data_IF_824945751570
#
_entry.id   IF_824945751570
#
_cell.length_a   1.000
_cell.length_b   1.000
_cell.length_c   1.000
_cell.angle_alpha   90.00
_cell.angle_beta   90.00
_cell.angle_gamma   90.00
#
_symmetry.space_group_name_H-M   'P 1'
#
loop_
_entity.id
_entity.type
_entity.pdbx_description
1 polymer ?
#
# COMPACT_ATOMS: atom_id res chain seq x y z
N UNK A 1 -15.13 -14.43 -9.38
CA UNK A 1 -14.11 -14.47 -10.56
C UNK A 1 -14.22 -13.38 -11.10
N UNK A 2 -12.76 -13.03 -10.61
CA UNK A 2 -12.57 -11.14 -11.18
C UNK A 2 -11.42 -11.73 -12.15
N UNK A 3 -12.12 -11.17 -13.33
CA UNK A 3 -11.65 -10.88 -14.70
C UNK A 3 -10.03 -10.37 -14.89
N UNK A 4 -8.67 -11.25 -15.80
CA UNK A 4 -7.97 -10.30 -16.05
C UNK A 4 -8.20 -9.40 -17.36
N UNK A 5 -7.53 -8.13 -16.77
CA UNK A 5 -7.68 -6.97 -17.93
C UNK A 5 -8.00 -5.78 -17.34
N UNK A 6 -7.79 -5.76 -15.76
CA UNK A 6 -7.86 -4.32 -15.07
C UNK A 6 -7.05 -3.38 -15.62
N UNK A 7 -7.15 -2.65 -16.52
CA UNK A 7 -6.13 -1.83 -17.14
C UNK A 7 -5.86 -0.24 -16.31
N UNK A 8 -6.59 -0.61 -14.96
CA UNK A 8 -6.60 1.19 -14.66
C UNK A 8 -5.24 1.10 -13.58
N UNK A 9 -4.20 0.34 -13.80
CA UNK A 9 -2.84 1.09 -12.95
C UNK A 9 -2.24 1.03 -14.16
N UNK A 10 -1.72 2.02 -14.68
CA UNK A 10 -0.77 2.71 -15.31
C UNK A 10 0.36 2.31 -15.52
N UNK A 11 0.56 0.77 -15.56
CA UNK A 11 1.52 0.04 -15.15
C UNK A 11 2.90 0.15 -15.86
N UNK A 12 4.23 0.76 -15.88
CA UNK A 12 5.33 0.90 -16.64
C UNK A 12 5.21 -0.48 -17.59
N UNK A 13 5.56 -0.27 -18.81
CA UNK A 13 5.60 -1.49 -19.69
C UNK A 13 7.14 -2.86 -18.92
N UNK A 14 6.80 -3.93 -19.23
CA UNK A 14 7.88 -4.83 -18.46
C UNK A 14 8.86 -4.96 -19.38
N UNK A 15 9.90 -3.88 -18.86
CA UNK A 15 11.39 -3.96 -19.09
C UNK A 15 11.89 -5.70 -19.07
N UNK A 16 11.44 -6.44 -20.22
CA UNK A 16 11.82 -8.02 -20.39
C UNK A 16 12.89 -7.62 -20.90
N UNK A 17 14.14 -6.90 -20.46
CA UNK A 17 15.61 -6.72 -20.68
C UNK A 17 16.21 -8.33 -20.49
N UNK A 18 15.76 -9.36 -21.57
CA UNK A 18 16.40 -10.84 -20.85
C UNK A 18 17.79 -10.61 -20.60
N UNK A 19 19.23 -9.80 -20.38
CA UNK A 19 20.34 -10.05 -20.32
C UNK A 19 20.08 -8.97 -18.72
N UNK A 20 18.90 -8.94 -18.03
CA UNK A 20 18.94 -7.66 -17.09
C UNK A 20 18.74 -8.47 -15.61
N UNK A 21 18.27 -9.54 -16.17
CA UNK A 21 18.89 -10.96 -14.91
C UNK A 21 20.10 -11.44 -14.99
N UNK A 22 21.09 -11.05 -15.65
CA UNK A 22 22.49 -11.76 -16.32
C UNK A 22 23.15 -10.83 -15.41
N UNK A 23 23.15 -9.53 -15.82
CA UNK A 23 23.91 -8.56 -15.18
C UNK A 23 23.62 -8.54 -13.53
N UNK A 24 22.37 -8.37 -13.12
CA UNK A 24 21.69 -8.62 -11.53
C UNK A 24 22.68 -9.66 -10.40
N UNK A 25 23.35 -9.38 -9.71
CA UNK A 25 24.22 -10.04 -8.89
C UNK A 25 22.84 -10.41 -7.95
N UNK A 26 22.90 -11.23 -7.62
CA UNK A 26 21.83 -12.40 -6.66
C UNK A 26 21.84 -11.61 -5.15
N UNK A 27 22.96 -11.03 -4.97
CA UNK A 27 23.35 -10.53 -3.32
C UNK A 27 22.41 -8.98 -3.62
N UNK A 28 22.55 -8.08 -4.91
CA UNK A 28 22.22 -6.95 -4.98
C UNK A 28 20.16 -7.29 -4.28
N UNK A 29 20.23 -8.51 -5.34
CA UNK A 29 18.09 -8.65 -5.27
C UNK A 29 17.53 -9.13 -3.83
N UNK A 30 19.01 -9.73 -3.07
CA UNK A 30 18.71 -10.47 -1.78
C UNK A 30 18.56 -8.60 -1.12
N UNK A 31 19.61 -8.24 -1.36
CA UNK A 31 20.04 -6.80 -0.36
C UNK A 31 18.35 -5.36 -0.26
N UNK A 32 17.77 -5.73 -1.81
CA UNK A 32 16.60 -5.20 -1.82
C UNK A 32 15.77 -5.81 -1.07
N UNK A 33 15.18 -7.26 -1.23
CA UNK A 33 14.68 -7.68 -0.25
C UNK A 33 14.41 -7.51 0.42
N UNK A 34 15.69 -7.72 1.72
CA UNK A 34 15.71 -7.46 2.81
C UNK A 34 15.45 -6.28 3.21
N UNK A 35 15.81 -5.45 2.72
CA UNK A 35 15.50 -3.34 2.93
C UNK A 35 14.23 -3.30 2.11
N UNK A 36 13.01 -4.07 1.33
CA UNK A 36 11.87 -3.76 0.86
C UNK A 36 10.89 -4.35 2.42
N UNK A 37 11.20 -5.62 2.45
CA UNK A 37 10.16 -6.23 3.13
C UNK A 37 9.37 -5.24 3.99
N UNK A 38 10.02 -5.31 5.41
CA UNK A 38 9.18 -4.18 6.30
C UNK A 38 8.69 -3.20 5.77
N UNK A 39 8.78 -2.21 4.77
CA UNK A 39 7.83 -1.34 4.13
C UNK A 39 7.04 -1.74 3.35
N UNK A 40 6.85 -3.09 2.25
CA UNK A 40 5.91 -3.95 2.23
C UNK A 40 4.88 -4.82 3.25
N UNK A 41 5.44 -5.10 4.41
CA UNK A 41 4.15 -4.98 5.24
C UNK A 41 3.70 -4.38 6.11
N UNK A 42 4.71 -2.96 6.42
CA UNK A 42 4.15 -1.77 6.80
C UNK A 42 2.89 -1.37 6.12
N UNK A 43 3.05 -1.25 4.63
CA UNK A 43 2.37 -0.64 3.77
C UNK A 43 1.10 -1.60 3.68
N UNK A 44 0.84 -3.00 3.64
CA UNK A 44 0.11 -3.96 3.84
C UNK A 44 -1.20 -3.63 5.04
N UNK A 45 -0.49 -3.20 6.37
CA UNK A 45 -1.13 -3.14 7.06
C UNK A 45 -1.55 -2.07 7.47
N UNK A 46 -0.76 -1.14 7.07
CA UNK A 46 -1.69 0.28 6.85
C UNK A 46 -3.04 0.45 5.75
N UNK A 47 -2.63 -0.38 4.68
CA UNK A 47 -3.75 0.03 3.80
C UNK A 47 -5.01 -0.92 4.57
N UNK A 48 -4.61 -2.17 5.60
CA UNK A 48 -5.98 -2.96 6.00
C UNK A 48 -6.50 -1.42 7.16
N UNK A 49 -5.65 -1.19 8.17
CA UNK A 49 -6.01 -0.43 8.73
C UNK A 49 -6.87 0.63 8.60
N UNK A 50 -6.50 1.80 7.76
CA UNK A 50 -7.29 2.60 6.73
C UNK A 50 -8.54 2.37 6.22
N UNK A 51 -8.14 1.02 5.47
CA UNK A 51 -9.74 0.64 5.01
C UNK A 51 -10.80 -0.18 5.87
N UNK A 52 -10.19 -0.33 7.41
CA UNK A 52 -10.98 -0.95 8.39
C UNK A 52 -11.81 0.35 9.38
N UNK A 53 -10.88 1.96 9.16
CA UNK A 53 -11.63 2.76 9.90
C UNK A 53 -12.28 3.26 8.78
N UNK A 54 -12.21 3.37 7.56
CA UNK A 54 -13.24 3.99 6.59
C UNK A 54 -14.91 3.38 6.44
N UNK A 55 -14.48 1.72 6.99
CA UNK A 55 -15.73 1.21 6.58
C UNK A 55 -16.47 0.97 8.28
N UNK A 56 -15.86 1.66 9.41
CA UNK A 56 -16.14 1.93 10.66
C UNK A 56 -17.02 3.18 10.64
N UNK A 57 -16.68 4.02 9.86
CA UNK A 57 -16.74 5.35 10.18
C UNK A 57 -18.24 5.50 8.97
N UNK A 58 -17.71 4.66 7.58
CA UNK A 58 -19.41 4.35 6.80
C UNK A 58 -20.06 3.39 7.65
N UNK A 59 -20.58 2.84 8.80
CA UNK A 59 -21.48 2.30 9.19
C UNK A 59 -22.01 3.12 10.64
N UNK A 60 -21.24 3.52 11.06
CA UNK A 60 -21.15 4.35 12.30
C UNK A 60 -21.70 5.95 12.24
N UNK A 61 -21.78 6.09 11.26
CA UNK A 61 -22.19 8.04 10.58
C UNK A 61 -21.51 8.97 11.65
N UNK A 62 -20.41 8.54 12.49
CA UNK A 62 -19.64 9.51 12.98
C UNK A 62 -18.27 9.19 12.69
N UNK A 63 -17.78 10.44 11.88
CA UNK A 63 -16.46 10.58 11.55
C UNK A 63 -15.83 11.85 12.76
N UNK A 64 -15.25 11.36 13.46
CA UNK A 64 -14.29 12.34 14.68
C UNK A 64 -13.12 12.15 13.90
N UNK A 65 -12.10 13.46 13.93
CA UNK A 65 -10.91 13.77 13.27
C UNK A 65 -10.12 13.80 14.87
N UNK A 66 -10.39 13.25 16.00
CA UNK A 66 -9.99 12.99 17.38
C UNK A 66 -9.57 11.86 17.00
N UNK A 67 -9.64 10.99 16.35
CA UNK A 67 -9.09 9.52 15.97
C UNK A 67 -7.74 9.65 16.31
N UNK A 68 -6.80 9.88 17.50
CA UNK A 68 -5.59 9.54 17.72
C UNK A 68 -4.53 8.48 16.93
N UNK A 69 -5.66 7.18 16.76
CA UNK A 69 -5.81 6.38 16.40
C UNK A 69 -5.35 6.04 14.98
N UNK A 70 -5.80 7.61 14.14
CA UNK A 70 -5.33 7.98 12.52
C UNK A 70 -4.47 8.61 12.85
N UNK A 71 -3.93 9.82 13.14
CA UNK A 71 -2.69 10.29 13.19
C UNK A 71 -1.35 9.47 13.11
N UNK A 72 -1.37 8.37 14.18
CA UNK A 72 -0.43 7.49 14.13
C UNK A 72 0.16 6.95 12.81
N UNK A 73 -0.81 6.18 12.42
CA UNK A 73 -0.69 5.55 10.88
C UNK A 73 -0.24 6.60 10.01
N UNK A 74 -1.00 7.70 9.76
CA UNK A 74 -0.36 9.22 8.68
C UNK A 74 1.19 9.70 8.82
N UNK A 75 1.65 9.91 10.09
CA UNK A 75 3.05 10.21 10.01
C UNK A 75 3.82 8.13 9.78
N UNK A 76 3.55 7.82 10.36
CA UNK A 76 4.24 6.20 9.95
C UNK A 76 4.15 6.07 7.83
N UNK A 77 3.26 6.89 7.69
CA UNK A 77 2.79 6.42 6.25
C UNK A 77 3.99 7.25 5.26
N UNK A 78 4.25 8.31 5.55
CA UNK A 78 4.81 9.29 5.39
C UNK A 78 6.84 9.13 5.74
N UNK A 79 7.37 8.45 7.10
CA UNK A 79 8.43 7.96 6.89
C UNK A 79 8.53 6.68 6.15
N UNK A 80 7.34 6.22 6.14
CA UNK A 80 7.73 5.24 4.95
C UNK A 80 7.16 5.36 3.27
N UNK A 81 6.87 6.15 3.30
CA UNK A 81 7.33 6.63 1.93
C UNK A 81 8.42 7.26 1.18
N UNK A 82 9.30 8.28 2.15
CA UNK A 82 10.65 8.32 2.28
C UNK A 82 11.80 7.18 2.55
N UNK A 83 11.25 6.37 3.62
CA UNK A 83 12.11 5.17 3.31
C UNK A 83 12.20 4.60 1.70
N UNK A 84 11.16 3.98 1.17
CA UNK A 84 10.67 3.43 -0.01
C UNK A 84 11.41 3.86 -0.79
N UNK A 85 11.68 5.42 -0.86
CA UNK A 85 11.82 6.19 -2.22
C UNK A 85 13.59 6.13 -2.15
N UNK A 86 14.28 5.78 -0.84
CA UNK A 86 15.92 5.64 -0.40
C UNK A 86 16.47 4.93 -1.15
N UNK A 87 15.65 3.55 -1.27
CA UNK A 87 16.08 2.32 -1.58
C UNK A 87 16.19 2.63 -3.20
N UNK A 88 17.57 2.11 -3.67
CA UNK A 88 18.04 2.10 -4.89
C UNK A 88 17.62 0.73 -5.85
N UNK A 89 16.66 0.56 -6.30
CA UNK A 89 16.28 -0.63 -6.96
C UNK A 89 17.32 -1.57 -7.87
N UNK A 90 17.75 -2.71 -7.78
CA UNK A 90 18.16 -3.27 -9.19
C UNK A 90 17.48 -3.36 -10.50
N UNK A 91 18.20 -3.50 -11.53
CA UNK A 91 16.94 -3.91 -12.79
C UNK A 91 15.89 -4.34 -13.32
N UNK A 92 16.32 -5.61 -12.21
CA UNK A 92 15.33 -7.06 -12.09
C UNK A 92 14.17 -6.80 -11.03
N UNK A 93 14.28 -5.79 -10.11
CA UNK A 93 13.97 -5.49 -9.10
C UNK A 93 13.07 -3.67 -9.59
N UNK A 94 12.99 -3.31 -10.88
CA UNK A 94 12.60 -1.89 -11.07
C UNK A 94 10.96 -1.41 -11.08
N UNK A 95 10.43 -2.80 -12.29
CA UNK A 95 9.27 -2.95 -11.95
C UNK A 95 8.18 -2.90 -10.77
N UNK A 96 8.82 -3.86 -9.91
CA UNK A 96 8.00 -3.96 -8.54
C UNK A 96 7.82 -2.87 -7.54
N UNK A 97 9.53 -2.23 -7.63
CA UNK A 97 9.69 -0.82 -6.79
C UNK A 97 8.84 0.25 -7.06
N UNK A 98 8.91 0.37 -8.43
CA UNK A 98 7.68 1.27 -9.00
C UNK A 98 6.44 0.85 -8.63
N UNK A 99 5.92 -0.16 -8.49
CA UNK A 99 4.37 -0.40 -7.97
C UNK A 99 4.63 -0.26 -6.59
N UNK A 100 5.46 -0.63 -5.63
CA UNK A 100 5.25 -0.14 -4.15
C UNK A 100 5.44 1.37 -3.96
N UNK A 101 5.98 2.22 -4.82
CA UNK A 101 6.26 3.51 -4.39
C UNK A 101 4.88 4.02 -5.10
N UNK A 102 3.97 3.46 -6.25
CA UNK A 102 2.52 4.13 -6.31
C UNK A 102 1.79 3.72 -5.47
N UNK A 103 1.96 2.61 -5.28
CA UNK A 103 1.13 2.23 -3.90
C UNK A 103 1.04 3.25 -2.34
N UNK A 104 2.79 3.48 -2.04
CA UNK A 104 2.90 4.63 -1.08
C UNK A 104 2.42 5.68 -1.15
N UNK A 105 2.07 6.46 -2.64
CA UNK A 105 2.02 7.61 -3.01
C UNK A 105 0.31 7.59 -2.61
N UNK A 106 -0.41 6.73 -3.16
CA UNK A 106 -1.81 6.58 -3.09
C UNK A 106 -2.06 6.34 -1.78
N UNK A 107 -1.21 5.56 -0.83
CA UNK A 107 -1.83 5.81 0.70
C UNK A 107 -1.35 7.35 1.09
N UNK A 108 -0.38 7.33 0.90
CA UNK A 108 -0.30 9.44 1.47
C UNK A 108 -0.84 10.25 0.75
N UNK A 109 -1.24 10.23 -0.75
CA UNK A 109 -2.67 10.65 -1.06
C UNK A 109 -4.27 10.74 -0.19
N UNK A 110 -4.58 9.42 -0.23
CA UNK A 110 -5.64 9.43 0.85
C UNK A 110 -5.41 9.93 2.37
N UNK A 111 -4.78 9.38 2.84
CA UNK A 111 -3.89 10.52 4.00
C UNK A 111 -3.96 11.66 4.64
N UNK A 112 -3.78 12.22 3.45
CA UNK A 112 -3.77 13.79 3.27
C UNK A 112 -4.89 14.31 3.19
N UNK A 113 -5.61 13.66 2.01
CA UNK A 113 -6.99 14.04 1.66
C UNK A 113 -7.92 13.89 3.12
N UNK A 114 -7.56 12.65 3.96
CA UNK A 114 -8.52 12.50 4.81
C UNK A 114 -7.91 13.76 6.19
N UNK A 115 -6.65 13.77 6.18
CA UNK A 115 -6.51 14.90 7.38
C UNK A 115 -7.40 16.17 6.77
N UNK A 116 -6.76 16.45 5.47
CA UNK A 116 -7.25 18.52 4.83
C UNK A 116 -8.78 18.19 5.01
N UNK A 117 -9.84 17.02 4.88
CA UNK A 117 -10.75 17.26 4.53
C UNK A 117 -11.77 17.65 5.85
N UNK A 118 -11.88 19.02 5.54
CA UNK A 118 -12.84 20.13 6.68
C UNK A 118 -14.42 20.15 6.47
N UNK A 119 -15.21 19.64 7.76
CA UNK A 119 -16.43 19.78 7.35
C UNK A 119 -17.39 18.49 7.00
N UNK A 120 -18.38 18.32 8.06
CA UNK A 120 -19.68 17.82 7.62
C UNK A 120 -19.86 16.48 7.25
N UNK A 121 -20.92 15.81 8.10
CA UNK A 121 -21.01 13.96 8.18
C UNK A 121 -21.02 13.64 6.78
N UNK A 122 -21.86 14.13 6.22
CA UNK A 122 -22.27 13.99 4.80
C UNK A 122 -21.47 14.04 4.00
N UNK A 123 -20.16 15.39 3.73
CA UNK A 123 -19.29 15.00 2.58
C UNK A 123 -18.13 13.90 3.14
N UNK A 124 -18.31 14.35 4.15
CA UNK A 124 -16.80 12.77 4.69
C UNK A 124 -17.50 11.28 4.15
N UNK A 125 -19.11 10.93 4.74
CA UNK A 125 -19.88 10.08 3.51
C UNK A 125 -19.63 9.58 2.24
N UNK A 126 -19.38 10.88 1.36
CA UNK A 126 -19.06 10.48 -0.10
C UNK A 126 -17.88 10.52 -0.55
N UNK A 127 -17.08 11.33 0.51
CA UNK A 127 -15.45 10.87 0.18
C UNK A 127 -14.86 9.70 0.47
N UNK A 128 -15.79 9.04 1.22
CA UNK A 128 -15.01 7.44 1.94
C UNK A 128 -15.17 6.73 0.53
N UNK A 129 -16.26 6.52 -0.18
CA UNK A 129 -16.67 5.70 -1.33
C UNK A 129 -14.97 5.73 -2.23
N UNK A 130 -14.18 7.21 -2.10
CA UNK A 130 -13.59 7.48 -3.05
C UNK A 130 -12.10 7.18 -2.70
N UNK A 131 -11.41 7.48 -1.21
CA UNK A 131 -10.99 6.52 -0.35
C UNK A 131 -10.60 5.38 -0.23
N UNK A 132 -11.39 4.49 -0.59
CA UNK A 132 -11.87 3.57 -0.48
C UNK A 132 -11.40 2.75 -1.63
N UNK A 133 -11.78 3.37 -2.86
CA UNK A 133 -11.43 3.03 -3.95
C UNK A 133 -9.95 3.14 -4.43
N UNK A 134 -9.13 4.61 -4.20
CA UNK A 134 -7.67 4.61 -4.14
C UNK A 134 -7.37 3.32 -3.27
N UNK A 135 -7.44 3.21 -1.83
CA UNK A 135 -6.98 2.32 -1.29
C UNK A 135 -6.81 0.81 -1.70
N UNK A 136 -8.33 0.31 -2.73
CA UNK A 136 -8.13 -0.76 -3.59
C UNK A 136 -7.17 -0.59 -4.91
N UNK A 137 -6.93 0.24 -4.98
CA UNK A 137 -5.82 0.63 -6.77
C UNK A 137 -4.25 0.18 -5.50
N UNK A 138 -3.97 1.35 -4.43
CA UNK A 138 -2.55 0.60 -3.60
C UNK A 138 -2.89 -0.94 -3.32
N UNK A 139 -3.41 -1.41 -2.58
CA UNK A 139 -3.54 -2.98 -2.58
C UNK A 139 -3.37 -4.08 -3.52
N UNK A 140 -4.33 -3.29 -5.10
CA UNK A 140 -3.36 -3.89 -6.45
C UNK A 140 -2.06 -3.80 -6.75
N UNK A 141 -1.58 -2.73 -6.15
CA UNK A 141 -0.13 -2.40 -6.72
C UNK A 141 0.82 -3.38 -5.65
N UNK A 142 0.51 -3.36 -4.29
CA UNK A 142 1.19 -4.42 -3.26
C UNK A 142 0.82 -5.71 -4.04
N UNK A 143 -0.13 -6.59 -4.29
CA UNK A 143 -0.28 -7.41 -4.79
C UNK A 143 0.88 -7.30 -6.33
N UNK A 144 0.67 -6.40 -7.14
CA UNK A 144 1.70 -6.55 -8.11
C UNK A 144 3.26 -6.78 -7.89
N UNK A 145 3.46 -5.70 -6.99
CA UNK A 145 4.82 -5.74 -6.16
C UNK A 145 5.45 -6.98 -5.11
N UNK A 146 4.56 -8.15 -5.06
CA UNK A 146 4.33 -9.26 -4.61
C UNK A 146 5.08 -10.22 -4.77
N UNK A 147 6.42 -11.18 -4.82
CA UNK A 147 6.98 -11.85 -5.08
C UNK A 147 7.44 -13.01 -4.22
N UNK A 148 7.09 -14.22 -4.01
CA UNK A 148 7.73 -15.71 -3.22
C UNK A 148 9.02 -15.53 -3.64
N UNK A 149 9.93 -15.46 -4.58
CA UNK A 149 11.15 -15.55 -4.84
C UNK A 149 11.75 -14.42 -3.89
N UNK A 150 11.68 -13.34 -3.55
CA UNK A 150 12.23 -12.27 -2.95
C UNK A 150 11.48 -12.39 -1.11
N UNK A 151 10.69 -13.23 -0.95
CA UNK A 151 9.88 -13.51 0.30
C UNK A 151 8.75 -12.02 0.59
N UNK A 152 8.61 -11.38 -0.38
CA UNK A 152 7.26 -10.67 -0.28
C UNK A 152 5.84 -11.41 -1.08
N UNK A 153 5.62 -11.92 0.17
CA UNK A 153 4.03 -12.66 0.21
C UNK A 153 2.63 -11.64 0.63
N UNK A 154 1.63 -11.32 0.02
CA UNK A 154 0.76 -10.44 0.18
C UNK A 154 0.56 -11.10 1.59
N UNK A 155 0.25 -10.18 2.96
CA UNK A 155 -0.14 -10.73 3.89
C UNK A 155 -1.57 -11.19 3.83
N UNK A 156 -1.57 -12.45 4.37
CA UNK A 156 -2.72 -13.41 4.48
C UNK A 156 -3.26 -12.29 5.62
N UNK A 157 -4.39 -11.85 5.48
CA UNK A 157 -5.71 -10.91 6.53
C UNK A 157 -6.53 -12.37 7.01
N UNK A 158 -5.90 -13.29 6.35
CA UNK A 158 -7.08 -14.38 7.06
C UNK A 158 -7.25 -14.84 8.98
N UNK A 159 -5.60 -14.97 9.14
CA UNK A 159 -5.32 -14.44 10.56
C UNK A 159 -5.26 -13.91 11.44
N UNK A 160 -5.43 -12.67 10.91
CA UNK A 160 -5.33 -11.29 11.25
C UNK A 160 -6.61 -10.84 12.00
N UNK A 161 -7.38 -11.75 12.69
CA UNK A 161 -8.32 -11.55 13.57
C UNK A 161 -8.55 -12.11 14.85
N UNK A 162 -7.37 -12.63 15.36
CA UNK A 162 -7.18 -13.30 16.43
C UNK A 162 -6.89 -12.22 17.48
N UNK A 163 -7.48 -11.24 17.86
CA UNK A 163 -7.61 -10.63 19.30
C UNK A 163 -8.88 -10.53 19.80
N UNK A 164 -9.56 -11.61 20.22
CA UNK A 164 -10.79 -11.37 21.01
C UNK A 164 -10.72 -12.94 21.69
N UNK A 165 -10.10 -12.99 23.05
CA UNK A 165 -10.79 -13.34 24.17
C UNK A 165 -9.48 -13.08 25.37
N UNK A 166 -9.88 -12.18 26.22
CA UNK A 166 -9.30 -12.00 27.22
C UNK A 166 -10.33 -11.49 28.25
#
# INVERSE_FOLDING_TARGET
MHLAGCDALDVPPEDIDPFADIAVTQDELIAYALAVRPLYDNLGRLIGQLAGLFLLAQVSGRFDRDFEAVTTPIERARECSDAIRSIAAPKGASRRHWALCRAMSLVGEVTDQFASTTCGQEHVREQVSAWTDQLKRANALVRLASDASLGLNPVDFSQACCCCSG
#
